data_IF_474391321570
#
_entry.id   IF_474391321570
#
_cell.length_a   1.000
_cell.length_b   1.000
_cell.length_c   1.000
_cell.angle_alpha   90.00
_cell.angle_beta   90.00
_cell.angle_gamma   90.00
#
_symmetry.space_group_name_H-M   'P 1'
#
loop_
_entity.id
_entity.type
_entity.pdbx_description
1 polymer ?
#
# COMPACT_ATOMS: atom_id res chain seq x y z
N UNK A 1 -0.57 -25.15 29.19
CA UNK A 1 -0.40 -23.77 28.35
C UNK A 1 1.06 -23.76 28.38
N UNK A 2 1.51 -23.54 27.01
CA UNK A 2 3.11 -23.43 27.04
C UNK A 2 3.29 -21.94 26.82
N UNK A 3 4.00 -21.03 27.81
CA UNK A 3 5.30 -20.07 27.31
C UNK A 3 5.66 -19.94 26.17
N UNK A 4 4.74 -18.78 25.15
CA UNK A 4 5.53 -18.69 23.85
C UNK A 4 6.71 -17.70 24.16
N UNK A 5 7.98 -18.42 24.70
CA UNK A 5 9.16 -17.34 24.33
C UNK A 5 9.06 -16.25 22.88
N UNK A 6 8.65 -15.15 23.01
CA UNK A 6 8.70 -14.21 21.84
C UNK A 6 10.29 -13.77 21.87
N UNK A 7 10.81 -13.54 20.30
CA UNK A 7 12.04 -13.56 20.37
C UNK A 7 13.11 -14.20 19.89
N UNK A 8 12.53 -15.82 19.95
CA UNK A 8 13.56 -16.87 19.87
C UNK A 8 13.84 -16.66 18.20
N UNK A 9 14.54 -16.65 17.87
CA UNK A 9 14.72 -16.04 15.97
C UNK A 9 14.51 -17.89 15.54
N UNK A 10 13.87 -18.64 15.45
CA UNK A 10 13.73 -19.95 14.56
C UNK A 10 14.37 -19.98 13.09
N UNK A 11 15.03 -19.04 12.66
CA UNK A 11 15.20 -19.28 11.15
C UNK A 11 14.09 -18.98 10.21
N UNK A 12 14.43 -18.68 8.98
CA UNK A 12 13.28 -18.08 8.11
C UNK A 12 12.16 -19.12 7.71
N UNK A 13 11.25 -18.81 7.39
CA UNK A 13 9.67 -19.83 7.66
C UNK A 13 9.06 -19.45 6.03
N UNK A 14 8.86 -20.39 5.59
CA UNK A 14 8.02 -20.51 4.28
C UNK A 14 6.59 -20.07 4.53
N UNK A 15 6.31 -18.91 4.28
CA UNK A 15 5.23 -18.14 4.38
C UNK A 15 4.94 -17.47 3.64
N UNK A 16 3.84 -16.30 3.50
CA UNK A 16 3.55 -15.65 2.09
C UNK A 16 4.00 -14.31 2.34
N UNK A 17 4.83 -13.84 1.84
CA UNK A 17 5.86 -12.61 1.82
C UNK A 17 4.82 -11.18 1.49
N UNK A 18 5.13 -10.25 2.73
CA UNK A 18 4.24 -9.04 2.25
C UNK A 18 5.62 -8.08 1.85
N UNK A 19 5.26 -6.59 1.69
CA UNK A 19 5.87 -5.49 1.47
C UNK A 19 7.16 -4.95 2.87
N UNK A 20 6.69 -5.77 3.85
CA UNK A 20 7.65 -5.63 5.25
C UNK A 20 8.57 -6.57 5.50
N UNK A 21 8.73 -7.85 4.43
CA UNK A 21 10.02 -8.55 4.14
C UNK A 21 10.71 -8.55 3.05
N UNK A 22 11.74 -8.28 3.61
CA UNK A 22 13.17 -8.41 2.00
C UNK A 22 13.37 -7.03 2.44
N UNK A 23 14.78 -6.67 1.28
CA UNK A 23 15.16 -5.09 1.74
C UNK A 23 14.98 -4.45 0.08
N UNK A 24 15.13 -5.48 -0.92
CA UNK A 24 14.69 -5.23 -2.16
C UNK A 24 13.18 -5.76 -2.66
N UNK A 25 12.80 -5.80 -1.92
CA UNK A 25 11.46 -6.86 -2.28
C UNK A 25 10.33 -5.81 -2.70
N UNK A 26 9.41 -5.21 -3.75
CA UNK A 26 8.22 -4.43 -3.63
C UNK A 26 7.28 -5.58 -4.16
N UNK A 27 6.26 -5.28 -3.15
CA UNK A 27 4.57 -6.28 -3.82
C UNK A 27 4.02 -5.39 -3.81
N UNK A 28 3.63 -3.55 -3.42
CA UNK A 28 2.47 -3.36 -3.45
C UNK A 28 1.49 -3.86 -2.87
N UNK A 29 0.07 -3.08 -2.99
CA UNK A 29 -0.92 -3.37 -2.08
C UNK A 29 -1.93 -2.90 -2.89
N UNK A 30 -2.35 -3.08 -4.36
CA UNK A 30 -3.31 -3.13 -4.76
C UNK A 30 -3.87 -1.33 -5.15
N UNK A 31 -3.26 -0.01 -4.93
CA UNK A 31 -3.93 1.38 -5.18
C UNK A 31 -3.72 1.33 -6.73
N UNK A 32 -3.13 0.57 -6.76
CA UNK A 32 -3.33 0.85 -8.54
C UNK A 32 -2.02 2.14 -8.78
N UNK A 33 -1.71 2.82 -10.44
CA UNK A 33 -1.13 3.84 -10.28
C UNK A 33 -1.53 5.14 -10.75
N UNK A 34 -1.15 6.26 -10.31
CA UNK A 34 -1.54 7.28 -10.31
C UNK A 34 -0.68 8.27 -11.63
N UNK A 35 0.12 7.71 -12.23
CA UNK A 35 1.42 8.20 -13.33
C UNK A 35 1.96 7.32 -13.59
N UNK A 36 3.15 7.77 -13.36
CA UNK A 36 4.11 6.86 -14.47
C UNK A 36 5.60 7.63 -14.40
N UNK A 37 6.78 6.40 -13.59
CA UNK A 37 8.08 6.69 -13.40
C UNK A 37 8.90 7.68 -14.79
N UNK A 38 9.88 8.16 -14.08
CA UNK A 38 10.90 8.87 -14.99
C UNK A 38 11.71 8.02 -15.35
N UNK A 39 12.42 8.48 -16.26
CA UNK A 39 13.98 7.58 -16.69
C UNK A 39 15.14 7.27 -15.29
N UNK A 40 14.88 8.47 -14.03
CA UNK A 40 15.82 8.68 -13.47
C UNK A 40 15.36 8.67 -11.83
N UNK A 41 13.93 7.84 -11.79
CA UNK A 41 13.05 7.09 -10.59
C UNK A 41 12.16 8.09 -10.05
N UNK A 42 12.53 9.02 -10.38
CA UNK A 42 10.84 10.06 -10.22
C UNK A 42 10.08 9.53 -10.72
N UNK A 43 8.72 10.44 -10.11
CA UNK A 43 7.21 9.68 -10.57
C UNK A 43 6.43 10.98 -10.80
N UNK A 44 6.06 11.26 -12.22
CA UNK A 44 4.96 12.02 -12.39
C UNK A 44 3.59 11.90 -12.29
N UNK A 45 2.61 12.61 -11.79
CA UNK A 45 1.42 11.94 -11.52
C UNK A 45 0.77 12.88 -12.61
N UNK A 46 0.06 12.04 -13.36
CA UNK A 46 -1.29 11.83 -14.13
C UNK A 46 -2.75 12.33 -13.35
N UNK A 47 -3.26 13.34 -13.78
CA UNK A 47 -4.46 13.76 -13.03
C UNK A 47 -5.61 13.48 -13.68
N UNK A 48 -5.56 12.66 -14.59
CA UNK A 48 -6.45 11.80 -15.47
C UNK A 48 -6.85 10.15 -14.76
N UNK A 49 -5.86 9.56 -14.13
CA UNK A 49 -5.80 8.34 -13.34
C UNK A 49 -6.08 9.07 -11.94
N UNK A 50 -6.06 10.29 -11.46
CA UNK A 50 -6.55 10.51 -9.80
C UNK A 50 -7.57 9.75 -9.55
N UNK A 51 -7.89 9.49 -8.82
CA UNK A 51 -9.68 9.22 -8.16
C UNK A 51 -10.27 10.15 -7.38
N UNK A 52 -10.90 10.79 -7.97
CA UNK A 52 -11.85 11.98 -7.43
C UNK A 52 -13.20 11.24 -7.18
N UNK A 53 -13.23 11.56 -5.77
CA UNK A 53 -14.88 11.52 -5.56
C UNK A 53 -15.39 13.02 -5.40
N UNK A 54 -16.67 13.71 -6.35
CA UNK A 54 -17.12 13.98 -6.32
C UNK A 54 -17.84 14.38 -5.19
N UNK A 55 -18.27 15.78 -3.96
CA UNK A 55 -19.01 15.25 -2.68
C UNK A 55 -20.14 16.08 -3.52
N UNK A 56 -21.27 15.30 -3.49
CA UNK A 56 -22.76 16.73 -3.49
C UNK A 56 -23.05 17.57 -2.53
N UNK A 57 -23.37 18.85 -2.96
CA UNK A 57 -24.13 20.33 -2.03
C UNK A 57 -25.34 19.72 -1.22
N UNK A 58 -24.66 19.96 0.15
CA UNK A 58 -25.33 19.66 1.57
C UNK A 58 -26.41 20.42 2.07
N UNK A 59 -26.27 21.79 1.49
CA UNK A 59 -27.31 22.76 1.67
C UNK A 59 -28.49 23.14 1.92
N UNK A 60 -29.38 22.05 1.31
CA UNK A 60 -30.89 21.44 1.26
C UNK A 60 -31.33 20.27 2.11
N UNK A 61 -30.11 19.64 2.43
CA UNK A 61 -30.55 17.99 2.98
C UNK A 61 -30.99 18.31 4.23
N UNK A 62 -32.35 17.47 4.58
CA UNK A 62 -32.82 17.53 5.66
C UNK A 62 -32.49 16.60 6.37
N UNK A 63 -31.00 15.54 6.20
CA UNK A 63 -30.96 14.51 6.37
C UNK A 63 -29.61 13.95 6.32
#
# INVERSE_FOLDING_TARGET
MQEVIRGLFRGAKRGVMTAKKGRNFYKGNRTGSMGSHTKHGGYVIDLDKVRTYVVPDFSGCDY
#
